data_IF_718100334625
#
_entry.id   IF_718100334625
#
_cell.length_a   1.000
_cell.length_b   1.000
_cell.length_c   1.000
_cell.angle_alpha   90.00
_cell.angle_beta   90.00
_cell.angle_gamma   90.00
#
_symmetry.space_group_name_H-M   'P 1'
#
loop_
_entity.id
_entity.type
_entity.pdbx_description
1 polymer ?
#
# COMPACT_ATOMS: atom_id res chain seq x y z
N UNK A 1 -22.91 -19.60 -10.36
CA UNK A 1 -23.23 -18.27 -9.98
C UNK A 1 -22.33 -17.01 -10.41
N UNK A 2 -23.29 -16.17 -10.80
CA UNK A 2 -23.04 -15.10 -11.11
C UNK A 2 -21.86 -14.13 -10.14
N UNK A 3 -21.09 -13.98 -10.45
CA UNK A 3 -19.27 -13.23 -9.83
C UNK A 3 -20.12 -11.80 -9.16
N UNK A 4 -21.17 -11.40 -8.84
CA UNK A 4 -20.78 -10.19 -8.08
C UNK A 4 -19.91 -10.90 -6.87
N UNK A 5 -18.83 -9.62 -7.03
CA UNK A 5 -18.12 -9.16 -5.76
C UNK A 5 -18.65 -8.87 -4.29
N UNK A 6 -18.70 -9.52 -3.89
CA UNK A 6 -19.27 -9.12 -1.82
C UNK A 6 -18.72 -7.39 -1.82
N UNK A 7 -19.42 -6.95 -1.55
CA UNK A 7 -19.62 -5.98 -0.54
C UNK A 7 -17.84 -5.97 0.15
N UNK A 8 -17.98 -7.17 0.52
CA UNK A 8 -16.86 -6.90 1.81
C UNK A 8 -15.52 -7.24 1.26
N UNK A 9 -15.54 -7.91 0.42
CA UNK A 9 -14.29 -8.28 -0.49
C UNK A 9 -13.40 -7.12 -1.14
N UNK A 10 -14.48 -6.31 -1.77
CA UNK A 10 -14.77 -4.88 -2.67
C UNK A 10 -14.06 -4.11 -1.88
N UNK A 11 -14.55 -3.52 -0.77
CA UNK A 11 -14.44 -2.72 0.59
C UNK A 11 -12.81 -3.05 0.52
N UNK A 12 -12.13 -4.22 1.39
CA UNK A 12 -10.87 -4.87 1.55
C UNK A 12 -9.93 -4.91 0.09
N UNK A 13 -10.45 -5.22 -0.93
CA UNK A 13 -9.30 -5.55 -2.21
C UNK A 13 -9.14 -3.59 -2.11
N UNK A 14 -10.23 -2.78 -2.07
CA UNK A 14 -9.67 -1.34 -2.35
C UNK A 14 -9.31 -0.63 -1.08
N UNK A 15 -9.43 -0.96 0.24
CA UNK A 15 -8.39 -0.46 1.39
C UNK A 15 -7.34 -1.02 1.41
N UNK A 16 -7.02 -2.99 0.61
CA UNK A 16 -5.34 -2.65 0.27
C UNK A 16 -4.59 -2.48 -0.25
N UNK A 17 -5.40 -2.29 -1.74
CA UNK A 17 -4.78 -1.70 -3.06
C UNK A 17 -4.26 0.08 -2.46
N UNK A 18 -4.86 0.97 -1.63
CA UNK A 18 -4.44 2.29 -1.15
C UNK A 18 -3.56 2.33 0.13
N UNK A 19 -3.84 1.39 0.94
CA UNK A 19 -3.36 1.61 2.20
C UNK A 19 -2.56 2.21 2.48
N UNK A 20 -1.22 1.97 1.64
CA UNK A 20 0.45 2.66 1.81
C UNK A 20 0.45 3.83 0.93
N UNK A 21 -0.71 4.23 -0.06
CA UNK A 21 -0.33 5.77 -1.12
C UNK A 21 0.13 6.76 -0.08
N UNK A 22 -0.54 6.59 1.50
CA UNK A 22 0.82 7.86 2.00
C UNK A 22 1.96 7.79 2.58
N UNK A 23 2.30 6.91 2.06
CA UNK A 23 4.09 6.55 1.83
C UNK A 23 4.68 7.64 0.82
N UNK A 24 3.44 7.34 -0.10
CA UNK A 24 4.07 8.38 -1.80
C UNK A 24 4.02 9.81 -1.01
N UNK A 25 3.10 10.01 -0.49
CA UNK A 25 2.98 11.75 0.02
C UNK A 25 3.34 12.01 1.27
N UNK A 26 4.06 11.35 2.27
CA UNK A 26 4.65 11.42 2.99
C UNK A 26 6.43 11.78 2.87
N UNK A 27 6.79 11.02 1.72
CA UNK A 27 7.79 11.05 0.62
C UNK A 27 8.11 12.42 -0.02
N UNK A 28 7.07 12.47 -0.52
CA UNK A 28 7.37 14.11 -1.31
C UNK A 28 7.12 14.94 -0.53
N UNK A 29 7.34 15.05 0.97
CA UNK A 29 7.29 16.08 1.23
C UNK A 29 6.56 16.90 2.41
N UNK A 30 5.67 15.54 2.51
CA UNK A 30 4.25 15.63 3.75
C UNK A 30 4.37 16.13 4.93
N UNK A 31 3.28 16.53 5.14
CA UNK A 31 3.13 17.50 6.70
C UNK A 31 3.09 16.51 7.82
N UNK A 32 3.39 16.84 8.65
CA UNK A 32 3.50 16.36 10.40
C UNK A 32 2.54 15.16 10.70
N UNK A 33 2.97 14.12 10.88
CA UNK A 33 1.75 13.02 11.17
C UNK A 33 2.10 11.57 10.50
N UNK A 34 1.45 10.45 10.87
CA UNK A 34 2.01 8.99 9.98
C UNK A 34 1.39 9.40 8.91
N UNK A 35 1.90 8.37 8.02
CA UNK A 35 1.62 8.02 6.41
C UNK A 35 0.29 7.87 6.27
N UNK A 36 -0.04 6.91 7.06
CA UNK A 36 -1.68 6.67 7.46
C UNK A 36 -2.81 7.91 7.67
N UNK A 37 -2.41 8.89 8.05
CA UNK A 37 -3.18 9.64 8.31
C UNK A 37 -2.85 10.28 7.07
N UNK A 38 -1.45 10.49 6.70
CA UNK A 38 -1.33 11.75 5.28
C UNK A 38 -2.13 10.97 4.61
N UNK A 39 -2.36 9.93 3.56
CA UNK A 39 -2.79 8.56 2.78
C UNK A 39 -4.40 8.97 2.90
N UNK A 40 -4.88 9.15 4.17
CA UNK A 40 -6.67 9.55 4.78
C UNK A 40 -6.59 10.69 3.74
N UNK A 41 -5.85 11.86 4.25
CA UNK A 41 -6.24 13.10 3.89
C UNK A 41 -6.45 13.32 2.25
N UNK A 42 -5.49 12.20 1.90
CA UNK A 42 -4.89 12.91 0.90
C UNK A 42 -6.02 12.48 -0.29
N UNK A 43 -6.45 11.13 -0.17
CA UNK A 43 -7.50 10.27 -0.88
C UNK A 43 -8.75 10.91 -0.28
N UNK A 44 -9.32 11.07 0.68
CA UNK A 44 -10.12 11.69 1.42
C UNK A 44 -10.95 13.40 0.21
N UNK A 45 -9.47 13.83 -0.08
CA UNK A 45 -9.82 14.77 -0.87
C UNK A 45 -9.81 15.12 -2.38
N UNK A 46 -9.15 13.13 -2.68
CA UNK A 46 -9.74 13.39 -4.68
C UNK A 46 -9.99 12.17 -4.93
N UNK A 47 -10.57 11.40 -4.24
CA UNK A 47 -11.57 10.36 -4.14
C UNK A 47 -13.60 10.49 -3.62
N UNK A 48 -14.29 10.96 -5.00
CA UNK A 48 -15.61 11.47 -4.89
C UNK A 48 -16.47 10.39 -3.89
N UNK A 49 -17.18 10.72 -2.84
CA UNK A 49 -18.56 10.52 -2.53
C UNK A 49 -18.48 9.32 -0.98
N UNK A 50 -19.57 9.16 -0.67
CA UNK A 50 -19.29 8.16 0.39
C UNK A 50 -18.87 6.83 0.30
N UNK A 51 -19.26 6.63 -0.71
CA UNK A 51 -19.10 5.10 -1.68
C UNK A 51 -17.32 4.26 -0.96
N UNK A 52 -16.47 5.37 -1.22
CA UNK A 52 -15.14 5.10 -0.46
C UNK A 52 -14.95 4.98 0.89
N UNK A 53 -15.61 5.50 1.78
CA UNK A 53 -15.76 5.25 3.03
C UNK A 53 -15.05 4.38 3.99
N UNK A 54 -15.63 3.12 3.68
CA UNK A 54 -14.99 1.93 3.97
C UNK A 54 -13.61 1.89 3.75
N UNK A 55 -13.05 1.84 2.41
CA UNK A 55 -11.66 1.76 2.28
C UNK A 55 -10.88 3.14 2.41
N UNK A 56 -11.45 4.01 2.93
CA UNK A 56 -10.12 5.17 3.38
C UNK A 56 -10.08 4.78 4.96
N UNK A 57 -11.37 4.17 5.47
CA UNK A 57 -10.73 3.41 6.87
C UNK A 57 -9.94 2.72 6.89
N UNK A 58 -9.93 1.90 6.31
CA UNK A 58 -8.82 0.64 5.84
C UNK A 58 -7.14 1.54 6.02
N UNK A 59 -7.09 2.64 4.87
CA UNK A 59 -6.17 3.45 4.56
C UNK A 59 -5.68 3.95 6.10
N UNK A 60 -6.60 4.45 6.53
CA UNK A 60 -6.68 5.18 7.96
C UNK A 60 -6.02 4.44 9.19
N UNK A 61 -6.70 3.16 9.89
CA UNK A 61 -6.29 2.19 10.70
C UNK A 61 -5.64 1.05 10.18
N UNK A 62 -4.80 1.21 9.29
CA UNK A 62 -4.22 -0.37 8.73
C UNK A 62 -3.12 -0.79 10.05
N UNK A 63 -2.61 0.55 11.13
CA UNK A 63 -1.71 0.66 11.92
C UNK A 63 -1.91 0.13 13.45
N UNK A 64 -1.70 -1.27 14.08
CA UNK A 64 -2.15 -1.84 15.15
C UNK A 64 -3.02 -0.17 15.85
N UNK A 65 -1.79 0.41 16.52
CA UNK A 65 -2.23 1.80 16.89
C UNK A 65 -3.45 2.76 17.11
N UNK A 66 -2.83 3.09 16.08
CA UNK A 66 -4.22 3.50 14.98
C UNK A 66 -5.80 3.12 15.01
N UNK A 67 -5.79 1.67 14.66
CA UNK A 67 -6.53 1.18 14.62
C UNK A 67 -7.58 0.95 16.44
N UNK A 68 -6.58 0.51 16.95
CA UNK A 68 -6.72 0.49 18.80
C UNK A 68 -7.68 1.39 18.74
N UNK A 69 -7.24 2.79 18.71
CA UNK A 69 -7.87 3.91 19.19
C UNK A 69 -9.09 4.08 18.49
N UNK A 70 -9.76 3.63 17.50
CA UNK A 70 -10.61 3.88 16.42
C UNK A 70 -11.63 2.48 16.98
N UNK A 71 -11.43 1.46 17.49
CA UNK A 71 -11.76 0.24 18.07
C UNK A 71 -13.26 0.05 18.42
N UNK A 72 -13.44 1.40 18.81
CA UNK A 72 -14.97 1.63 19.45
C UNK A 72 -15.77 2.66 18.65
N UNK A 73 -15.22 3.50 17.83
CA UNK A 73 -16.17 4.41 16.64
C UNK A 73 -15.99 3.47 15.52
N UNK A 74 -15.49 2.49 15.09
CA UNK A 74 -15.73 1.70 14.15
C UNK A 74 -16.35 0.47 14.54
N UNK A 75 -17.27 0.08 13.33
CA UNK A 75 -18.52 -1.16 13.38
C UNK A 75 -17.87 -2.64 13.15
N UNK A 76 -18.15 -3.24 14.17
CA UNK A 76 -17.12 -4.74 14.35
C UNK A 76 -17.25 -5.24 13.14
N UNK A 77 -17.44 -5.35 11.91
CA UNK A 77 -17.70 -5.91 10.67
C UNK A 77 -16.54 -4.96 9.47
N UNK A 78 -16.10 -4.15 9.99
CA UNK A 78 -15.19 -2.98 9.45
C UNK A 78 -14.10 -3.69 8.61
N UNK A 79 -13.88 -3.75 7.19
CA UNK A 79 -13.14 -3.92 6.30
C UNK A 79 -11.44 -3.64 6.95
N UNK A 80 -11.66 -2.68 7.27
CA UNK A 80 -10.49 -2.02 8.76
C UNK A 80 -9.65 -3.14 8.99
N UNK A 81 -9.80 -4.22 9.92
CA UNK A 81 -9.57 -5.45 10.82
C UNK A 81 -8.81 -6.20 9.69
N UNK A 82 -9.25 -7.13 8.38
CA UNK A 82 -9.01 -7.13 6.97
C UNK A 82 -7.47 -6.87 6.82
N UNK A 83 -7.72 -5.55 6.38
CA UNK A 83 -6.48 -5.15 6.18
C UNK A 83 -5.53 -4.77 6.62
N UNK A 84 -5.43 -4.39 7.97
CA UNK A 84 -4.67 -4.47 9.16
C UNK A 84 -4.10 -5.80 9.08
N UNK A 85 -4.77 -6.68 9.27
CA UNK A 85 -4.35 -8.63 9.13
C UNK A 85 -3.35 -8.69 7.94
N UNK A 86 -3.86 -8.05 6.84
CA UNK A 86 -3.37 -8.51 5.22
C UNK A 86 -2.01 -7.53 5.05
N UNK A 87 -2.04 -6.81 6.28
CA UNK A 87 -1.11 -6.09 5.88
C UNK A 87 0.28 -6.60 6.72
N UNK A 88 0.13 -6.93 8.15
CA UNK A 88 0.92 -7.44 8.87
C UNK A 88 1.01 -9.09 8.32
N UNK A 89 0.49 -9.66 7.60
CA UNK A 89 0.79 -10.92 6.58
C UNK A 89 1.96 -10.76 5.94
N UNK A 90 1.52 -9.69 5.06
CA UNK A 90 2.17 -9.30 3.88
C UNK A 90 3.54 -8.62 4.13
N UNK A 91 3.69 -7.92 5.18
CA UNK A 91 4.73 -7.41 5.53
C UNK A 91 5.73 -8.44 6.20
N UNK A 92 5.42 -9.30 6.75
CA UNK A 92 5.89 -10.10 7.46
C UNK A 92 6.94 -11.29 6.50
N UNK A 93 6.32 -11.30 5.21
CA UNK A 93 6.52 -12.37 4.15
C UNK A 93 7.58 -11.49 3.08
N UNK A 94 7.46 -10.19 3.40
CA UNK A 94 8.28 -9.24 2.29
C UNK A 94 9.91 -9.03 2.97
N UNK A 95 10.09 -8.74 4.57
CA UNK A 95 10.89 -8.36 5.22
C UNK A 95 12.39 -8.98 5.07
N UNK A 96 12.97 -8.81 4.81
CA UNK A 96 14.47 -9.51 4.66
C UNK A 96 15.17 -8.46 5.71
N UNK A 97 15.91 -9.11 6.73
CA UNK A 97 16.75 -8.45 7.41
C UNK A 97 18.06 -7.86 7.03
N UNK A 98 18.96 -6.85 7.17
CA UNK A 98 20.16 -6.44 6.60
C UNK A 98 20.74 -6.77 8.04
N UNK A 99 21.88 -7.13 8.19
CA UNK A 99 22.63 -7.66 9.25
C UNK A 99 24.24 -6.41 9.54
N UNK A 100 23.62 -5.99 10.81
CA UNK A 100 24.95 -4.68 11.73
C UNK A 100 24.54 -3.40 10.84
N UNK A 101 23.50 -2.54 10.39
CA UNK A 101 23.05 -1.59 10.56
C UNK A 101 21.95 -0.79 11.80
N UNK A 102 22.26 0.28 11.69
CA UNK A 102 21.83 1.20 13.27
C UNK A 102 20.39 1.59 12.19
N UNK A 103 19.25 0.74 12.83
CA UNK A 103 17.83 1.06 12.12
C UNK A 103 17.40 2.43 12.19
N UNK A 104 17.08 3.06 11.42
CA UNK A 104 16.62 4.35 10.89
C UNK A 104 15.25 4.62 9.58
N UNK A 105 14.85 4.98 9.87
CA UNK A 105 13.75 5.39 8.17
C UNK A 105 14.40 6.44 7.45
N UNK A 106 14.39 6.56 6.58
CA UNK A 106 14.65 7.04 5.06
C UNK A 106 13.93 7.30 3.91
N UNK A 107 13.79 8.74 3.61
CA UNK A 107 12.66 8.89 2.30
C UNK A 107 13.36 9.22 1.31
N UNK A 108 14.63 8.88 1.24
CA UNK A 108 15.38 9.09 -0.03
C UNK A 108 15.95 7.63 -0.93
N UNK A 109 15.35 6.44 0.10
CA UNK A 109 16.22 5.20 -0.24
C UNK A 109 15.36 4.72 -1.82
N UNK A 110 16.22 4.22 -2.63
CA UNK A 110 15.86 4.01 -4.21
C UNK A 110 15.42 2.37 -3.63
N UNK A 111 14.45 2.18 -4.38
CA UNK A 111 14.23 0.23 -4.92
C UNK A 111 15.44 -0.28 -5.46
N UNK A 112 15.97 -1.22 -5.02
CA UNK A 112 17.05 -2.04 -4.96
C UNK A 112 16.97 -2.85 -6.06
N UNK A 113 17.53 -3.54 -7.47
CA UNK A 113 17.06 -4.84 -8.40
C UNK A 113 17.30 -5.92 -7.51
N UNK A 114 15.96 -6.71 -7.53
CA UNK A 114 15.99 -7.61 -7.47
C UNK A 114 17.29 -8.53 -7.93
N UNK A 115 17.68 -8.51 -9.41
CA UNK A 115 19.05 -9.16 -9.68
C UNK A 115 20.43 -9.07 -8.67
N UNK A 116 20.48 -7.96 -7.95
CA UNK A 116 21.56 -7.26 -7.24
C UNK A 116 21.66 -8.56 -6.28
N UNK A 117 20.41 -9.08 -5.75
CA UNK A 117 19.95 -10.55 -4.56
C UNK A 117 20.59 -11.95 -5.24
N UNK A 118 20.23 -11.88 -6.38
CA UNK A 118 20.46 -13.19 -7.35
C UNK A 118 21.93 -13.55 -7.40
N UNK A 119 22.50 -12.87 -8.28
CA UNK A 119 24.07 -12.41 -8.12
C UNK A 119 25.52 -12.47 -7.20
N UNK A 120 25.06 -12.54 -5.50
CA UNK A 120 25.74 -12.28 -4.30
C UNK A 120 26.89 -10.82 -4.52
N UNK A 121 26.06 -10.70 -5.67
CA UNK A 121 27.33 -9.09 -6.04
C UNK A 121 26.74 -7.86 -6.20
N UNK A 122 27.35 -7.38 -5.41
CA UNK A 122 27.36 -5.57 -5.39
C UNK A 122 25.84 -4.81 -4.93
N UNK A 123 25.98 -4.52 -3.23
CA UNK A 123 25.04 -3.09 -3.51
C UNK A 123 25.40 -2.06 -4.10
N UNK A 124 23.96 -1.08 -4.92
CA UNK A 124 24.54 -0.25 -5.09
C UNK A 124 23.85 -0.10 -7.13
N UNK A 125 23.00 -1.13 -7.18
CA UNK A 125 22.51 -1.09 -8.75
C UNK A 125 20.96 -0.80 -8.14
N UNK A 126 20.07 0.18 -8.40
CA UNK A 126 18.46 0.33 -8.58
C UNK A 126 17.90 0.84 -9.57
N UNK A 127 16.63 0.10 -9.45
CA UNK A 127 15.27 0.65 -10.89
C UNK A 127 15.72 2.10 -10.97
N UNK A 128 15.07 2.87 -11.62
CA UNK A 128 15.30 4.27 -12.30
C UNK A 128 13.54 4.35 -11.67
N UNK A 129 13.84 5.56 -10.61
CA UNK A 129 12.15 6.13 -9.95
C UNK A 129 11.49 6.80 -11.24
N UNK A 130 10.68 6.11 -12.14
CA UNK A 130 10.20 6.84 -13.15
C UNK A 130 9.25 5.83 -12.87
N UNK A 131 7.90 6.41 -14.07
CA UNK A 131 6.54 5.28 -14.37
C UNK A 131 7.04 4.51 -15.24
N UNK A 132 6.25 3.11 -14.66
CA UNK A 132 6.00 1.79 -15.43
C UNK A 132 5.32 2.15 -16.91
N UNK A 133 5.80 3.17 -17.95
CA UNK A 133 4.82 3.42 -18.92
C UNK A 133 5.20 2.71 -20.30
N UNK A 134 5.86 1.37 -20.17
CA UNK A 134 6.26 0.66 -21.22
C UNK A 134 7.26 1.01 -22.06
N UNK A 135 8.29 2.60 -21.61
CA UNK A 135 9.58 2.62 -21.92
C UNK A 135 10.49 1.92 -21.35
N UNK A 136 11.75 1.67 -21.67
CA UNK A 136 12.69 0.85 -21.59
C UNK A 136 13.69 1.26 -20.42
N UNK A 137 13.14 0.75 -18.75
CA UNK A 137 14.12 0.99 -18.13
C UNK A 137 14.88 0.03 -17.67
N UNK A 138 16.29 0.86 -17.64
CA UNK A 138 17.62 0.04 -16.82
C UNK A 138 17.82 0.42 -15.29
N UNK A 139 18.93 -0.35 -14.62
CA UNK A 139 19.18 -0.65 -13.86
C UNK A 139 20.35 0.68 -13.78
N UNK A 140 20.66 1.25 -12.67
CA UNK A 140 22.18 2.34 -12.65
C UNK A 140 22.35 2.58 -11.26
N UNK A 141 23.51 3.01 -11.27
CA UNK A 141 23.73 3.22 -10.05
C UNK A 141 23.01 3.61 -8.97
N UNK A 142 22.93 3.31 -7.78
CA UNK A 142 22.50 3.76 -6.26
C UNK A 142 22.34 5.73 -6.39
N UNK A 143 21.48 6.08 -5.96
CA UNK A 143 21.19 7.00 -5.42
C UNK A 143 20.10 7.85 -5.15
N UNK A 144 20.37 8.39 -4.19
CA UNK A 144 19.10 8.96 -2.98
C UNK A 144 17.86 10.08 -3.93
N UNK A 145 16.84 9.09 -3.62
CA UNK A 145 15.72 9.46 -4.44
C UNK A 145 15.31 11.38 -4.15
N UNK A 146 15.04 12.17 -4.85
CA UNK A 146 14.09 13.19 -4.66
C UNK A 146 13.00 13.04 -4.14
N UNK A 147 12.82 14.07 -3.59
CA UNK A 147 10.87 14.40 -3.25
C UNK A 147 10.18 14.18 -4.27
N UNK A 148 10.83 15.18 -5.45
CA UNK A 148 10.19 15.17 -6.63
C UNK A 148 9.78 14.48 -7.29
N UNK A 149 10.20 13.24 -7.34
CA UNK A 149 9.76 11.91 -8.27
C UNK A 149 8.49 11.49 -7.14
N UNK A 150 8.42 11.39 -5.95
CA UNK A 150 7.29 11.14 -5.04
C UNK A 150 6.19 12.13 -5.63
N UNK A 151 6.40 13.63 -5.39
CA UNK A 151 5.17 14.09 -5.65
C UNK A 151 4.85 14.23 -7.69
N UNK A 152 5.34 14.28 -8.35
CA UNK A 152 4.87 14.12 -9.43
C UNK A 152 3.81 12.49 -9.55
N UNK A 153 4.22 11.36 -9.14
CA UNK A 153 3.55 10.11 -8.67
C UNK A 153 1.94 10.78 -8.16
N UNK A 154 2.55 11.47 -7.15
CA UNK A 154 1.12 11.59 -5.89
C UNK A 154 0.36 12.52 -6.85
N UNK A 155 1.26 13.82 -7.89
CA UNK A 155 0.38 14.48 -8.38
C UNK A 155 -0.68 14.05 -9.90
N UNK A 156 -0.12 12.48 -10.03
CA UNK A 156 -0.64 12.01 -11.34
C UNK A 156 -2.18 10.70 -10.55
N UNK A 157 -1.46 10.20 -9.51
CA UNK A 157 -2.87 10.18 -8.90
C UNK A 157 -3.79 10.77 -8.41
N UNK A 158 -3.46 12.34 -8.33
CA UNK A 158 -4.94 13.61 -7.88
C UNK A 158 -5.37 13.44 -9.29
N UNK A 159 -4.49 13.61 -10.56
CA UNK A 159 -5.28 13.87 -11.42
C UNK A 159 -6.35 12.62 -12.19
N UNK A 160 -6.27 11.14 -11.86
CA UNK A 160 -6.87 10.28 -12.24
C UNK A 160 -7.60 9.71 -11.23
N UNK A 161 -7.33 9.74 -10.03
CA UNK A 161 -8.27 8.76 -8.71
C UNK A 161 -10.10 9.41 -8.66
N UNK A 162 -10.23 10.98 -9.16
CA UNK A 162 -11.34 11.63 -9.13
C UNK A 162 -12.21 10.40 -10.42
N UNK A 163 -12.03 10.13 -11.25
CA UNK A 163 -12.68 9.43 -12.19
C UNK A 163 -13.03 8.31 -11.84
N UNK A 164 -12.28 7.31 -10.69
CA UNK A 164 -12.45 6.02 -10.32
C UNK A 164 -13.78 5.87 -9.30
N UNK A 165 -14.53 4.70 -9.24
CA UNK A 165 -15.89 4.47 -9.01
C UNK A 165 -15.73 3.32 -7.69
N UNK A 166 -16.26 3.25 -7.04
CA UNK A 166 -15.93 2.19 -5.61
C UNK A 166 -16.75 0.63 -6.28
N UNK A 167 -16.30 0.52 -7.45
CA UNK A 167 -16.92 -0.78 -7.85
C UNK A 167 -16.29 -1.75 -8.98
N UNK A 168 -16.89 -2.89 -9.06
CA UNK A 168 -15.75 -4.29 -9.04
C UNK A 168 -14.35 -4.02 -10.73
N UNK A 169 -15.97 -2.71 -11.33
CA UNK A 169 -15.22 -2.75 -13.08
C UNK A 169 -13.97 -1.73 -13.45
N UNK A 170 -13.77 -0.90 -11.50
CA UNK A 170 -12.42 -0.14 -11.64
C UNK A 170 -11.21 -0.52 -11.15
N UNK A 171 -11.28 -2.40 -10.33
CA UNK A 171 -10.02 -2.53 -9.70
C UNK A 171 -8.82 -2.45 -10.75
N UNK A 172 -8.74 -3.10 -12.23
CA UNK A 172 -8.28 -3.25 -13.02
C UNK A 172 -7.29 -1.31 -12.95
N UNK A 173 -8.36 -0.82 -13.88
CA UNK A 173 -8.02 0.30 -14.04
C UNK A 173 -6.94 1.42 -12.26
N UNK A 174 -7.48 0.33 -10.97
CA UNK A 174 -6.92 1.06 -9.92
C UNK A 174 -5.08 0.51 -10.16
N UNK A 175 -5.46 -0.65 -10.25
CA UNK A 175 -3.98 -1.79 -10.50
C UNK A 175 -3.22 -1.16 -11.37
N UNK A 176 -3.56 -0.63 -12.71
CA UNK A 176 -2.47 -0.27 -13.60
C UNK A 176 -2.04 1.32 -13.21
N UNK A 177 -3.16 1.94 -12.57
CA UNK A 177 -2.78 3.32 -12.34
C UNK A 177 -1.11 3.41 -11.47
N UNK A 178 -1.86 2.26 -10.15
CA UNK A 178 -0.68 2.56 -9.35
C UNK A 178 0.73 1.32 -9.52
N UNK A 179 0.32 0.43 -10.16
CA UNK A 179 1.59 -0.23 -10.90
C UNK A 179 2.28 0.45 -12.13
N UNK A 180 2.02 1.65 -12.87
CA UNK A 180 2.51 2.55 -13.32
C UNK A 180 3.42 3.79 -12.34
N UNK A 181 2.45 4.10 -11.44
CA UNK A 181 3.26 5.15 -10.86
C UNK A 181 4.22 4.04 -9.18
N UNK A 182 3.94 2.92 -8.86
CA UNK A 182 3.95 2.68 -7.34
C UNK A 182 5.74 1.78 -7.81
N UNK A 183 5.22 1.02 -9.12
CA UNK A 183 6.63 0.16 -9.19
C UNK A 183 7.97 0.43 -9.12
N UNK A 184 8.18 1.59 -9.40
CA UNK A 184 9.65 1.78 -9.17
C UNK A 184 10.33 2.51 -7.90
N UNK A 185 9.18 2.41 -6.78
CA UNK A 185 9.26 2.73 -5.07
C UNK A 185 9.30 2.03 -4.02
N UNK A 186 10.67 2.07 -3.00
CA UNK A 186 10.45 0.81 -2.25
C UNK A 186 8.79 0.92 -1.23
N UNK A 187 8.69 -0.29 -0.85
CA UNK A 187 7.30 -0.13 0.26
C UNK A 187 7.81 -0.06 1.56
N UNK A 188 9.18 -0.46 1.81
CA UNK A 188 10.12 0.00 3.07
C UNK A 188 11.15 0.98 3.08
N UNK A 189 11.32 2.02 3.16
CA UNK A 189 12.90 2.63 3.62
C UNK A 189 13.02 2.53 5.14
N UNK A 190 13.07 1.27 5.56
CA UNK A 190 13.81 1.25 7.01
C UNK A 190 15.31 0.59 6.34
N UNK A 191 15.92 1.13 7.27
CA UNK A 191 17.61 0.92 7.02
C UNK A 191 17.81 -0.22 7.48
N UNK A 192 17.53 -1.39 8.53
CA UNK A 192 17.33 -2.20 8.92
C UNK A 192 16.59 -3.74 8.12
N UNK A 193 16.22 -3.09 6.90
CA UNK A 193 15.29 -3.98 5.79
C UNK A 193 15.80 -3.52 4.18
N UNK A 194 15.57 -5.01 3.60
CA UNK A 194 16.34 -5.02 1.83
C UNK A 194 15.16 -4.16 1.30
N UNK A 195 15.41 -3.15 0.44
CA UNK A 195 14.46 -2.17 -0.04
C UNK A 195 13.86 -2.42 -1.07
N UNK A 196 13.93 -3.93 -1.38
CA UNK A 196 14.00 -4.78 -2.72
C UNK A 196 12.27 -5.27 -3.44
N UNK A 197 11.40 -4.99 -2.42
CA UNK A 197 9.59 -5.05 -2.61
C UNK A 197 9.22 -3.71 -2.73
N UNK A 198 8.90 -3.35 -4.12
CA UNK A 198 8.01 -2.14 -4.59
C UNK A 198 6.70 -1.99 -3.67
N UNK A 199 6.60 -0.58 -3.88
CA UNK A 199 5.16 -0.38 -3.41
C UNK A 199 4.12 -0.82 -3.61
N UNK A 200 4.26 -1.04 -4.89
CA UNK A 200 3.00 -1.46 -5.55
C UNK A 200 2.53 -2.88 -5.45
N UNK A 201 3.97 -3.78 -5.33
CA UNK A 201 3.80 -5.17 -5.48
C UNK A 201 3.22 -5.44 -4.05
N UNK A 202 4.05 -5.15 -2.61
CA UNK A 202 3.47 -5.19 -1.56
C UNK A 202 1.56 -4.11 -1.59
N UNK A 203 1.20 -3.42 -2.01
CA UNK A 203 -0.18 -2.81 -1.86
C UNK A 203 -1.02 -4.36 -2.72
N UNK A 204 -0.87 -4.65 -4.02
CA UNK A 204 -1.03 -5.63 -4.66
C UNK A 204 -1.37 -6.97 -3.56
N UNK A 205 -0.32 -7.33 -3.17
CA UNK A 205 -0.39 -8.54 -1.90
C UNK A 205 -1.14 -8.27 -0.61
N UNK A 206 -1.02 -7.75 -0.45
CA UNK A 206 -2.17 -6.95 0.96
C UNK A 206 -3.01 -6.61 0.35
N UNK A 207 -3.38 -6.33 -0.77
CA UNK A 207 -5.27 -6.78 -1.38
C UNK A 207 -5.52 -7.73 -1.55
N UNK A 208 -4.75 -9.33 -2.35
CA UNK A 208 -5.23 -10.06 -2.26
C UNK A 208 -5.19 -10.76 -1.56
N UNK A 209 -4.05 -10.59 -0.08
CA UNK A 209 -4.20 -11.59 0.68
C UNK A 209 -5.85 -11.25 1.76
N UNK A 210 -6.25 -9.07 1.93
CA UNK A 210 -8.01 -8.91 1.97
C UNK A 210 -8.84 -9.54 1.57
N UNK A 211 -8.38 -10.27 0.34
CA UNK A 211 -9.52 -10.36 -0.32
C UNK A 211 -9.97 -11.83 -0.12
N UNK A 212 -8.57 -13.03 0.40
CA UNK A 212 -8.36 -14.14 0.36
C UNK A 212 -9.59 -14.14 2.28
N UNK A 213 -8.84 -13.20 3.24
CA UNK A 213 -9.35 -13.23 4.08
C UNK A 213 -10.97 -13.02 4.72
N UNK A 214 -11.54 -11.73 3.58
CA UNK A 214 -12.57 -11.24 3.71
C UNK A 214 -13.59 -12.68 2.57
N UNK A 215 -13.39 -13.41 2.18
CA UNK A 215 -14.10 -14.75 1.58
C UNK A 215 -14.21 -15.66 2.53
N UNK A 216 -12.99 -15.86 3.53
CA UNK A 216 -12.88 -17.15 4.67
C UNK A 216 -14.25 -16.54 5.42
N UNK A 217 -13.91 -15.30 6.36
CA UNK A 217 -14.82 -14.84 7.04
C UNK A 217 -16.59 -14.82 6.99
N UNK A 218 -16.78 -14.62 5.52
CA UNK A 218 -17.84 -14.63 4.81
C UNK A 218 -18.53 -16.32 4.98
N UNK A 219 -16.94 -17.14 4.13
CA UNK A 219 -18.04 -18.75 4.46
C UNK A 219 -18.32 -18.97 5.50
N UNK A 220 -17.59 -19.17 6.66
CA UNK A 220 -17.34 -19.61 8.11
C UNK A 220 -18.50 -18.40 9.31
N UNK A 221 -19.12 -17.58 8.49
CA UNK A 221 -20.30 -16.88 8.41
C UNK A 221 -19.66 -15.82 10.45
N UNK A 222 -18.31 -15.13 9.78
CA UNK A 222 -17.66 -14.84 11.31
C UNK A 222 -18.24 -13.06 10.94
N UNK A 223 -19.26 -12.45 11.45
CA UNK A 223 -19.16 -11.37 11.52
C UNK A 223 -18.98 -10.38 12.48
N UNK A 224 -18.10 -10.48 13.77
CA UNK A 224 -16.99 -9.84 14.70
C UNK A 224 -15.94 -10.19 14.02
N UNK A 225 -15.92 -9.08 13.14
CA UNK A 225 -14.15 -8.97 12.29
C UNK A 225 -13.15 -8.42 13.85
N UNK A 226 -13.63 -7.39 14.35
CA UNK A 226 -12.65 -7.00 15.32
C UNK A 226 -12.38 -7.88 16.42
N UNK A 227 -13.07 -8.78 17.22
CA UNK A 227 -13.16 -9.87 17.84
C UNK A 227 -11.88 -11.24 17.01
N UNK A 228 -12.56 -11.60 15.82
CA UNK A 228 -11.62 -12.54 15.02
C UNK A 228 -10.53 -12.54 15.04
N UNK A 229 -9.91 -11.06 13.85
CA UNK A 229 -8.57 -10.61 13.92
C UNK A 229 -7.97 -9.62 14.17
N UNK A 230 -8.73 -9.05 15.32
CA UNK A 230 -8.01 -7.58 16.12
C UNK A 230 -7.63 -8.32 17.81
N UNK A 231 -8.38 -8.98 18.28
CA UNK A 231 -8.62 -8.93 19.64
C UNK A 231 -8.26 -10.63 20.11
#
# INVERSE_FOLDING_TARGET
>A
GDGILNVLTLQSTYGGLLHDTGKAVYRAGGQRGSHSEQGYQFLHGVLPGAGWAPALDCVRYHHSAALRGAAKALPADSPAYIVYLADDLSAAADRREVEGESSSFRRDLPLDTVFTHLNGSHPGWMMPAQPQDGSLKLPRQQQPLSASVYADAVRKLSECLPDLQPQPEWINSLLGLLETQFSCFPSSTFTGESPDVSLFDHAKTTAAIAACISEYVQANNITDLRKALFE
#
